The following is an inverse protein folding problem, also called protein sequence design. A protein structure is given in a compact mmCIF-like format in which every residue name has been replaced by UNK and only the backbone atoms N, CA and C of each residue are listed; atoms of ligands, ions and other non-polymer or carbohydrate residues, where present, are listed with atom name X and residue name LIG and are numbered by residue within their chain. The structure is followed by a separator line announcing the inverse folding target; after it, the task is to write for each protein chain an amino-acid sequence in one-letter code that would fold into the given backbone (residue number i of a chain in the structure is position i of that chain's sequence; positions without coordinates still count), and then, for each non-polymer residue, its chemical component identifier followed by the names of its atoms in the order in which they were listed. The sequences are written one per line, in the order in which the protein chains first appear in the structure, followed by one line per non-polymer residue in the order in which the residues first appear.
data_IF_686590966569
#
_entry.id   IF_686590966569
#
_cell.length_a   1.000
_cell.length_b   1.000
_cell.length_c   1.000
_cell.angle_alpha   90.00
_cell.angle_beta   90.00
_cell.angle_gamma   90.00
#
_symmetry.space_group_name_H-M   'P 1'
#
loop_
_entity.id
_entity.type
_entity.pdbx_description
1 polymer ?
#
# COMPACT_ATOMS: atom_id res chain seq x y z
N UNK A 1 23.84 -19.08 -12.85
CA UNK A 1 22.83 -18.34 -13.41
C UNK A 1 22.20 -17.99 -12.27
N UNK A 2 21.19 -16.78 -12.04
CA UNK A 2 20.61 -16.44 -10.92
C UNK A 2 19.20 -16.31 -11.08
N UNK A 3 18.26 -17.39 -9.94
CA UNK A 3 16.60 -16.80 -10.31
C UNK A 3 16.24 -16.65 -8.79
N UNK A 4 14.75 -16.25 -8.68
CA UNK A 4 14.07 -16.18 -7.56
C UNK A 4 12.72 -16.82 -7.36
N UNK A 5 12.18 -17.18 -6.36
CA UNK A 5 10.66 -17.88 -6.35
C UNK A 5 10.34 -17.05 -5.42
N UNK A 6 9.24 -16.25 -5.45
CA UNK A 6 8.44 -15.30 -4.17
C UNK A 6 7.69 -16.81 -3.38
N UNK A 7 8.10 -16.88 -2.16
CA UNK A 7 7.38 -17.61 -1.58
C UNK A 7 6.24 -17.82 -0.85
N UNK A 8 6.37 -16.50 -0.21
CA UNK A 8 4.95 -15.82 0.47
C UNK A 8 4.84 -13.78 0.23
N UNK A 9 3.74 -13.90 -0.25
CA UNK A 9 2.82 -12.72 -0.55
C UNK A 9 1.71 -12.25 0.41
N UNK A 10 1.50 -11.32 1.54
CA UNK A 10 0.97 -11.22 2.14
C UNK A 10 0.22 -9.55 2.10
N UNK A 11 0.73 -8.94 0.97
CA UNK A 11 0.43 -7.68 0.51
C UNK A 11 -0.99 -7.64 0.37
N UNK A 12 -1.76 -6.52 0.88
CA UNK A 12 -3.40 -6.10 0.46
C UNK A 12 -3.41 -4.72 0.66
N UNK A 13 -3.85 -3.95 0.05
CA UNK A 13 -3.91 -2.70 0.33
C UNK A 13 -2.61 -1.91 0.52
N UNK A 14 -1.39 -2.29 -0.41
CA UNK A 14 -0.18 -1.17 -0.08
C UNK A 14 0.75 -1.99 0.90
N UNK A 15 0.00 -2.69 1.95
CA UNK A 15 0.52 -2.67 3.50
C UNK A 15 0.67 -4.56 3.29
N UNK A 16 1.47 -4.69 3.81
CA UNK A 16 2.37 -6.46 4.00
C UNK A 16 3.76 -6.37 4.00
N UNK A 17 4.21 -7.89 3.61
CA UNK A 17 5.31 -8.67 3.47
C UNK A 17 5.65 -9.57 2.52
N UNK A 18 6.90 -9.50 1.30
CA UNK A 18 6.74 -10.19 0.38
C UNK A 18 7.91 -11.32 1.16
N UNK A 19 8.48 -12.35 1.13
CA UNK A 19 9.57 -13.10 1.02
C UNK A 19 9.80 -13.83 -0.31
N UNK A 20 10.99 -13.66 -0.90
CA UNK A 20 11.50 -14.21 -1.98
C UNK A 20 12.98 -15.10 -1.34
N UNK A 21 12.58 -16.26 -2.21
CA UNK A 21 14.32 -17.31 -1.52
C UNK A 21 14.44 -17.13 -3.36
N UNK A 22 16.29 -16.65 -3.62
CA UNK A 22 17.21 -16.30 -4.63
C UNK A 22 17.86 -17.93 -4.70
N UNK A 23 17.99 -18.49 -5.68
CA UNK A 23 19.02 -19.25 -6.11
C UNK A 23 20.27 -18.72 -6.99
N UNK A 24 21.25 -18.91 -6.73
CA UNK A 24 22.17 -19.00 -7.34
C UNK A 24 22.94 -20.37 -8.13
N UNK A 25 23.07 -20.33 -9.15
CA UNK A 25 23.94 -21.97 -9.79
C UNK A 25 25.47 -21.69 -10.56
N UNK A 26 26.38 -21.74 -10.00
CA UNK A 26 27.78 -21.66 -10.51
C UNK A 26 27.40 -22.24 -11.73
N UNK A 27 28.56 -22.12 -12.83
CA UNK A 27 29.32 -22.87 -14.19
C UNK A 27 28.95 -24.43 -13.95
N UNK A 28 29.83 -24.77 -13.24
CA UNK A 28 30.31 -25.81 -12.14
C UNK A 28 29.03 -26.76 -11.34
N UNK A 29 27.91 -26.11 -11.59
CA UNK A 29 26.65 -26.45 -11.35
C UNK A 29 25.90 -26.40 -9.45
N UNK A 30 26.85 -25.88 -9.24
CA UNK A 30 26.77 -25.91 -7.51
C UNK A 30 25.34 -24.88 -7.60
N UNK A 31 24.70 -25.07 -6.09
CA UNK A 31 23.58 -24.19 -6.03
C UNK A 31 23.64 -23.63 -4.32
N UNK A 32 23.33 -22.34 -4.26
CA UNK A 32 23.30 -22.07 -2.91
C UNK A 32 21.52 -20.74 -2.55
N UNK A 33 21.60 -21.09 -1.73
CA UNK A 33 20.01 -20.26 -1.50
C UNK A 33 19.86 -19.11 -0.40
N UNK A 34 19.30 -17.69 -0.37
CA UNK A 34 19.15 -16.92 0.36
C UNK A 34 17.86 -16.41 0.53
N UNK A 35 17.17 -15.87 1.29
CA UNK A 35 15.76 -15.43 1.41
C UNK A 35 15.97 -13.59 1.42
N UNK A 36 15.78 -13.02 0.88
CA UNK A 36 14.86 -11.66 1.12
C UNK A 36 13.66 -11.30 1.60
N UNK A 37 13.49 -10.81 2.54
CA UNK A 37 12.32 -10.23 3.42
C UNK A 37 12.07 -8.96 2.99
N UNK A 38 10.68 -8.26 2.24
CA UNK A 38 10.87 -7.27 2.22
C UNK A 38 9.33 -6.62 2.36
N UNK A 39 9.05 -5.65 3.34
CA UNK A 39 8.55 -4.58 3.85
C UNK A 39 7.47 -4.04 3.35
N UNK A 40 5.87 -3.88 3.20
CA UNK A 40 5.60 -2.85 2.43
C UNK A 40 4.72 -2.40 3.46
N UNK A 41 5.08 -0.77 3.18
CA UNK A 41 4.54 0.19 4.13
C UNK A 41 3.95 1.16 3.33
N UNK A 42 2.76 1.93 3.93
CA UNK A 42 1.78 2.47 3.75
C UNK A 42 2.08 3.96 4.76
N UNK A 43 2.60 5.29 4.69
CA UNK A 43 3.18 6.17 4.93
C UNK A 43 2.16 7.21 4.34
N UNK A 44 1.50 7.59 3.84
CA UNK A 44 1.26 8.77 2.67
C UNK A 44 -0.64 8.81 3.61
N UNK A 45 -0.50 9.98 4.37
CA UNK A 45 -2.17 10.41 4.64
C UNK A 45 -3.28 10.04 3.85
N UNK A 46 -4.39 9.81 3.96
CA UNK A 46 -5.44 10.46 2.70
C UNK A 46 -5.70 11.71 2.59
N UNK A 47 -6.34 11.98 1.59
CA UNK A 47 -6.74 12.96 1.19
C UNK A 47 -8.12 13.45 1.00
N UNK A 48 -8.91 14.13 1.76
CA UNK A 48 -10.36 14.70 1.98
C UNK A 48 -10.61 15.17 0.60
N UNK A 49 -11.68 15.03 0.02
CA UNK A 49 -12.15 15.65 -0.91
C UNK A 49 -13.93 16.25 -0.73
N UNK A 50 -13.95 17.20 -1.18
CA UNK A 50 -15.54 18.13 -0.79
C UNK A 50 -15.57 18.34 0.13
N UNK A 51 -14.56 18.78 1.36
CA UNK A 51 -15.19 18.62 2.72
C UNK A 51 -15.48 20.73 2.33
N UNK A 52 -16.78 21.03 2.82
CA UNK A 52 -17.28 22.39 2.77
C UNK A 52 -16.52 23.63 3.16
N UNK A 53 -16.62 24.38 2.98
CA UNK A 53 -16.24 25.53 3.89
C UNK A 53 -16.54 25.59 4.84
N UNK A 54 -16.07 26.39 6.46
CA UNK A 54 -17.43 26.70 7.45
C UNK A 54 -18.01 27.82 6.94
N UNK A 55 -19.32 27.79 7.70
CA UNK A 55 -20.36 29.32 6.77
C UNK A 55 -20.91 29.19 8.50
N UNK A 56 -21.34 30.71 8.52
CA UNK A 56 -22.31 30.72 9.86
C UNK A 56 -23.61 31.14 9.12
N UNK A 57 -24.98 30.48 9.11
CA UNK A 57 -26.26 31.06 9.48
C UNK A 57 -27.18 31.48 10.32
N UNK A 58 -28.28 32.04 9.87
CA UNK A 58 -29.48 32.50 10.27
C UNK A 58 -30.54 31.58 11.04
N UNK A 59 -30.82 31.16 12.45
CA UNK A 59 -31.77 30.57 12.96
C UNK A 59 -31.36 28.81 12.32
N UNK A 60 -32.89 28.51 11.59
CA UNK A 60 -32.60 27.31 11.14
C UNK A 60 -31.98 26.94 9.29
N UNK A 61 -31.10 28.26 8.93
CA UNK A 61 -30.85 27.88 7.70
C UNK A 61 -29.78 26.82 7.48
N UNK A 62 -29.76 25.80 7.93
CA UNK A 62 -28.44 24.74 8.00
C UNK A 62 -28.74 24.01 7.01
N UNK A 63 -27.29 23.89 5.97
CA UNK A 63 -27.00 23.51 4.73
C UNK A 63 -27.12 22.14 4.88
N UNK A 64 -27.80 21.22 3.95
CA UNK A 64 -27.59 19.98 3.86
C UNK A 64 -25.84 19.23 4.16
N UNK A 65 -26.22 18.52 5.00
CA UNK A 65 -24.40 17.91 5.11
C UNK A 65 -24.16 17.31 3.59
N UNK A 66 -23.20 17.88 3.03
CA UNK A 66 -22.41 17.31 1.57
C UNK A 66 -21.71 15.85 1.71
N UNK A 67 -21.41 15.65 1.00
CA UNK A 67 -20.97 14.22 0.63
C UNK A 67 -19.49 14.46 0.84
N UNK A 68 -18.38 14.18 1.25
CA UNK A 68 -17.22 14.22 1.81
C UNK A 68 -16.39 12.39 1.25
N UNK A 69 -15.53 12.58 0.43
CA UNK A 69 -15.03 11.45 0.37
C UNK A 69 -13.37 11.38 0.40
N UNK A 70 -12.81 9.99 0.68
CA UNK A 70 -11.16 10.40 0.50
C UNK A 70 -10.72 9.24 -0.78
N UNK A 71 -9.30 9.85 -0.43
CA UNK A 71 -8.82 9.06 -1.33
C UNK A 71 -7.26 9.14 -0.94
N UNK A 72 -6.59 7.53 -1.04
CA UNK A 72 -5.48 7.76 -0.64
C UNK A 72 -4.43 6.72 -1.64
N UNK A 73 -3.42 6.32 -2.06
CA UNK A 73 -2.02 6.15 -3.09
C UNK A 73 -2.26 4.49 -2.90
N UNK A 74 -3.27 3.57 -1.64
CA UNK A 74 -2.79 2.44 -1.31
C UNK A 74 -4.11 1.83 -1.04
N UNK A 75 -5.44 2.69 -1.32
CA UNK A 75 -6.31 2.20 -2.03
C UNK A 75 -6.78 2.14 -2.80
N UNK A 76 -7.26 0.69 -3.37
CA UNK A 76 -7.95 0.28 -4.49
C UNK A 76 -9.41 0.17 -4.52
#
# INVERSE_FOLDING_TARGET
TVSYSEISNTVVDGIGTIVREWTVTDNGGNTTTDTQTITVIDSTNPILVGVPADVTVQCDAIPTVPTVTATDNCDT
#
